data_IF_208212639307
#
_entry.id   IF_208212639307
#
_cell.length_a   1.000
_cell.length_b   1.000
_cell.length_c   1.000
_cell.angle_alpha   90.00
_cell.angle_beta   90.00
_cell.angle_gamma   90.00
#
_symmetry.space_group_name_H-M   'P 1'
#
loop_
_entity.id
_entity.type
_entity.pdbx_description
1 polymer ?
#
# COMPACT_ATOMS: atom_id res chain seq x y z
N UNK A 1 -26.57 13.78 -5.52
CA UNK A 1 -26.02 14.32 -4.15
C UNK A 1 -25.56 12.59 -3.42
N UNK A 2 -25.94 12.19 -3.22
CA UNK A 2 -26.12 10.79 -2.47
C UNK A 2 -25.00 9.31 -2.68
N UNK A 3 -24.59 9.38 -4.06
CA UNK A 3 -23.74 8.66 -4.20
C UNK A 3 -22.34 8.64 -4.13
N UNK A 4 -22.07 10.39 -4.26
CA UNK A 4 -20.56 10.85 -4.36
C UNK A 4 -20.32 10.47 -2.89
N UNK A 5 -21.05 10.82 -2.11
CA UNK A 5 -21.05 10.67 -0.25
C UNK A 5 -20.85 9.29 -0.10
N UNK A 6 -21.92 8.44 -0.94
CA UNK A 6 -21.99 7.35 -0.56
C UNK A 6 -20.47 6.60 -0.80
N UNK A 7 -20.08 6.76 -2.11
CA UNK A 7 -18.67 6.13 -2.07
C UNK A 7 -17.15 6.84 -1.26
N UNK A 8 -17.37 8.04 -1.17
CA UNK A 8 -16.64 8.43 0.17
C UNK A 8 -16.31 8.07 1.10
N UNK A 9 -17.44 7.73 1.58
CA UNK A 9 -17.89 6.75 2.79
C UNK A 9 -17.39 5.64 2.41
N UNK A 10 -17.23 4.58 1.99
CA UNK A 10 -16.78 3.22 1.08
C UNK A 10 -15.18 3.43 1.78
N UNK A 11 -14.34 4.45 0.96
CA UNK A 11 -13.80 4.30 1.19
C UNK A 11 -13.02 4.40 2.30
N UNK A 12 -13.62 5.62 2.66
CA UNK A 12 -12.76 5.98 4.13
C UNK A 12 -13.27 4.64 5.69
N UNK A 13 -14.49 3.78 5.33
CA UNK A 13 -14.52 3.15 5.95
C UNK A 13 -12.95 1.63 5.99
N UNK A 14 -13.08 1.24 4.62
CA UNK A 14 -11.81 0.78 4.50
C UNK A 14 -10.91 0.87 5.03
N UNK A 15 -10.13 2.37 4.69
CA UNK A 15 -9.52 2.55 5.22
C UNK A 15 -9.15 2.62 6.69
N UNK A 16 -10.22 3.07 7.61
CA UNK A 16 -10.37 3.04 8.65
C UNK A 16 -10.04 1.68 9.32
N UNK A 17 -10.92 0.56 8.64
CA UNK A 17 -10.62 -1.12 8.63
C UNK A 17 -9.33 -1.08 8.93
N UNK A 18 -9.05 -0.62 8.08
CA UNK A 18 -7.02 -1.07 7.97
C UNK A 18 -6.07 -0.57 8.78
N UNK A 19 -6.30 0.87 9.02
CA UNK A 19 -5.55 1.31 10.25
C UNK A 19 -5.72 0.79 11.66
N UNK A 20 -7.36 0.10 11.99
CA UNK A 20 -7.35 -0.21 13.18
C UNK A 20 -6.64 -1.80 13.30
N UNK A 21 -6.34 -2.50 11.99
CA UNK A 21 -6.39 -3.31 12.05
C UNK A 21 -4.63 -3.59 12.36
N UNK A 22 -4.06 -2.73 11.92
CA UNK A 22 -2.46 -2.49 11.89
C UNK A 22 -1.97 -1.65 13.12
N UNK A 23 -3.00 -0.97 14.36
CA UNK A 23 -2.80 -0.58 15.09
C UNK A 23 -2.04 -0.83 16.48
N UNK A 24 -1.17 -0.53 17.15
CA UNK A 24 -0.12 -1.07 17.78
C UNK A 24 0.79 -1.89 17.22
N UNK A 25 0.68 -2.00 16.33
CA UNK A 25 1.33 -3.32 15.99
C UNK A 25 3.08 -2.60 15.70
N UNK A 26 4.15 -2.77 16.26
CA UNK A 26 5.40 -3.05 16.29
C UNK A 26 5.69 -3.35 14.83
N UNK A 27 7.29 -2.70 14.69
CA UNK A 27 8.19 -3.05 12.98
C UNK A 27 8.31 -4.26 13.02
N UNK A 28 8.35 -5.13 14.02
CA UNK A 28 8.76 -6.31 13.85
C UNK A 28 7.32 -7.03 13.40
N UNK A 29 6.54 -6.81 13.94
CA UNK A 29 4.64 -7.25 13.83
C UNK A 29 4.26 -7.19 12.24
N UNK A 30 4.94 -5.64 11.71
CA UNK A 30 4.56 -5.02 10.68
C UNK A 30 5.24 -6.13 9.71
N UNK A 31 6.46 -6.54 9.89
CA UNK A 31 7.59 -7.43 8.63
C UNK A 31 7.54 -8.66 8.92
N UNK A 32 6.66 -9.21 9.81
CA UNK A 32 6.24 -10.74 10.36
C UNK A 32 5.63 -11.22 9.01
N UNK A 33 5.76 -12.61 8.91
CA UNK A 33 4.95 -13.33 7.79
C UNK A 33 4.82 -14.97 8.46
N UNK A 34 3.70 -15.69 8.23
CA UNK A 34 3.26 -16.77 8.55
C UNK A 34 4.66 -17.76 8.03
N UNK A 35 4.97 -17.65 6.73
CA UNK A 35 6.02 -18.56 6.03
C UNK A 35 6.43 -18.25 4.91
N UNK A 36 7.32 -18.57 4.29
CA UNK A 36 7.90 -18.07 2.94
C UNK A 36 6.92 -17.75 1.75
N UNK A 37 5.76 -18.40 1.73
CA UNK A 37 4.90 -17.94 0.71
C UNK A 37 4.03 -16.92 1.12
N UNK A 38 4.25 -16.61 2.22
CA UNK A 38 2.85 -15.24 2.45
C UNK A 38 3.60 -14.48 2.29
N UNK A 39 2.63 -13.31 1.99
CA UNK A 39 3.37 -11.45 2.32
C UNK A 39 3.06 -11.21 4.00
N UNK A 40 4.38 -10.03 3.99
CA UNK A 40 4.21 -9.99 5.52
C UNK A 40 3.25 -8.23 5.40
N UNK A 41 2.50 -8.22 6.76
CA UNK A 41 1.52 -7.48 6.87
C UNK A 41 1.93 -5.83 6.44
N UNK A 42 2.94 -5.48 6.34
CA UNK A 42 3.82 -4.27 5.71
C UNK A 42 3.47 -4.46 3.67
N UNK A 43 3.63 -5.90 3.40
CA UNK A 43 3.64 -5.84 2.35
C UNK A 43 1.89 -5.46 1.83
N UNK A 44 1.07 -6.08 2.18
CA UNK A 44 -0.35 -6.12 2.08
C UNK A 44 -0.75 -4.47 2.92
N UNK A 45 -0.38 -3.53 3.33
CA UNK A 45 -0.53 -2.46 3.39
C UNK A 45 0.03 -1.45 2.19
N UNK A 46 1.37 -1.60 1.83
CA UNK A 46 2.04 -0.86 0.52
C UNK A 46 0.95 -1.10 -0.48
N UNK A 47 1.21 -2.72 -0.97
CA UNK A 47 0.24 -3.37 -1.61
C UNK A 47 -1.40 -2.63 -1.79
N UNK A 48 -2.19 -2.61 -0.66
CA UNK A 48 -3.27 -1.73 -1.15
C UNK A 48 -3.26 -0.25 -1.30
N UNK A 49 -2.16 0.78 -0.73
CA UNK A 49 -2.21 1.96 -1.08
C UNK A 49 -1.88 1.94 -2.71
N UNK A 50 -0.76 1.12 -3.23
CA UNK A 50 0.08 1.66 -4.22
C UNK A 50 -0.86 0.79 -5.71
N UNK A 51 -1.98 -0.20 -5.27
CA UNK A 51 -3.43 -0.49 -5.47
C UNK A 51 -4.51 0.30 -6.15
N UNK A 52 -4.25 1.25 -4.94
CA UNK A 52 -5.32 2.82 -4.54
C UNK A 52 -5.20 3.97 -5.63
N UNK A 53 -3.73 4.16 -5.62
CA UNK A 53 -3.40 5.28 -5.91
C UNK A 53 -3.63 4.93 -7.16
N UNK A 54 -2.93 3.91 -7.92
CA UNK A 54 -3.09 3.44 -9.27
C UNK A 54 -4.22 3.47 -10.58
N UNK A 55 -5.50 3.00 -9.09
CA UNK A 55 -7.03 2.65 -10.04
C UNK A 55 -7.37 4.54 -10.27
N UNK A 56 -7.13 4.89 -8.91
CA UNK A 56 -7.80 6.41 -8.91
C UNK A 56 -7.36 7.43 -9.41
N UNK A 57 -5.63 7.19 -10.08
CA UNK A 57 -5.17 8.34 -10.91
C UNK A 57 -5.02 7.99 -12.05
N UNK A 58 -4.73 6.70 -12.52
CA UNK A 58 -4.84 6.27 -13.78
C UNK A 58 -5.96 5.88 -14.40
N UNK A 59 -7.20 5.57 -13.93
CA UNK A 59 -8.01 4.28 -14.21
C UNK A 59 -9.36 5.86 -14.45
N UNK A 60 -9.75 6.17 -12.91
CA UNK A 60 -10.92 7.22 -12.95
C UNK A 60 -10.31 8.77 -13.22
N UNK A 61 -9.21 9.20 -12.92
CA UNK A 61 -8.69 10.68 -13.36
C UNK A 61 -8.11 10.94 -14.51
N UNK A 62 -7.40 9.93 -14.73
CA UNK A 62 -6.11 9.96 -15.82
C UNK A 62 -5.18 10.89 -16.22
N UNK A 63 -4.52 10.41 -14.48
CA UNK A 63 -3.22 11.66 -14.37
C UNK A 63 -2.09 10.44 -13.54
N UNK A 64 -0.99 11.17 -13.58
CA UNK A 64 0.47 10.23 -13.09
C UNK A 64 -0.21 9.78 -11.41
N UNK A 65 0.14 8.65 -11.43
CA UNK A 65 0.17 8.50 -10.09
C UNK A 65 1.13 9.10 -8.81
N UNK A 66 0.31 9.40 -7.68
CA UNK A 66 1.00 10.09 -6.25
C UNK A 66 2.44 9.53 -5.99
N UNK A 67 2.77 8.23 -6.32
CA UNK A 67 3.75 7.10 -6.48
C UNK A 67 4.76 7.89 -6.95
N UNK A 68 4.41 8.17 -8.31
CA UNK A 68 5.79 9.11 -9.48
C UNK A 68 6.28 10.06 -8.79
N UNK A 69 4.98 11.25 -8.28
CA UNK A 69 5.74 12.77 -8.01
C UNK A 69 5.81 12.80 -6.76
N UNK A 70 5.43 12.05 -5.56
CA UNK A 70 5.52 12.48 -4.22
C UNK A 70 6.30 12.03 -3.50
N UNK A 71 7.65 11.44 -3.95
CA UNK A 71 8.94 10.74 -3.44
C UNK A 71 8.62 9.59 -2.46
N UNK A 72 7.40 9.36 -2.29
CA UNK A 72 6.99 8.14 -1.66
C UNK A 72 7.77 7.01 -1.95
N UNK A 73 8.48 6.68 -3.08
CA UNK A 73 9.07 4.83 -3.02
C UNK A 73 9.89 5.48 -2.41
N UNK A 74 11.07 6.75 -2.62
CA UNK A 74 12.26 7.53 -1.44
C UNK A 74 11.80 6.96 -0.24
N UNK A 75 10.82 7.20 -0.18
CA UNK A 75 10.32 7.28 1.64
C UNK A 75 10.27 5.62 1.85
N UNK A 76 9.41 5.40 1.45
CA UNK A 76 8.75 3.47 1.57
C UNK A 76 10.25 2.50 1.52
N UNK A 77 11.37 3.36 0.83
CA UNK A 77 12.86 2.16 0.64
C UNK A 77 12.54 1.59 -0.95
N UNK A 78 11.97 1.79 -1.83
CA UNK A 78 11.30 1.18 -2.91
C UNK A 78 11.75 2.07 -4.60
N UNK A 79 12.42 3.10 -4.12
CA UNK A 79 13.40 3.99 -5.13
C UNK A 79 13.79 3.18 -6.35
N UNK A 80 14.09 3.29 -7.50
CA UNK A 80 13.22 4.47 -8.02
C UNK A 80 12.23 4.42 -8.44
N UNK A 81 11.06 5.55 -8.05
CA UNK A 81 9.53 4.88 -8.45
C UNK A 81 9.08 4.44 -10.09
N UNK A 82 8.84 3.25 -10.06
CA UNK A 82 8.03 2.08 -10.72
C UNK A 82 7.41 2.18 -10.82
N UNK A 83 5.95 2.99 -12.24
CA UNK A 83 4.58 2.84 -12.07
C UNK A 83 4.31 1.36 -12.09
N UNK A 84 4.56 0.49 -12.08
CA UNK A 84 3.78 -1.18 -12.37
C UNK A 84 4.56 -1.74 -11.08
N UNK A 85 5.32 -1.06 -10.22
CA UNK A 85 5.59 -1.83 -8.72
C UNK A 85 4.02 -1.75 -7.55
N UNK A 86 3.49 -2.19 -7.79
CA UNK A 86 2.30 -2.44 -6.54
C UNK A 86 2.15 -3.57 -6.45
N UNK A 87 2.86 -4.32 -6.13
CA UNK A 87 3.26 -5.95 -5.63
C UNK A 87 2.04 -6.86 -6.15
N UNK A 88 1.52 -6.39 -7.41
CA UNK A 88 0.16 -7.17 -8.41
C UNK A 88 1.19 -8.26 -8.71
N UNK A 89 0.96 -9.37 -8.49
CA UNK A 89 2.05 -10.74 -9.38
C UNK A 89 3.29 -10.75 -8.64
N UNK A 90 3.40 -10.25 -7.64
CA UNK A 90 4.62 -10.67 -6.82
C UNK A 90 4.63 -12.45 -6.45
N UNK A 91 5.79 -12.94 -7.24
CA UNK A 91 6.25 -14.60 -6.70
C UNK A 91 6.37 -14.78 -5.32
N UNK A 92 6.50 -15.77 -4.85
CA UNK A 92 7.13 -16.24 -3.35
C UNK A 92 8.34 -15.39 -3.19
N UNK A 93 9.29 -15.76 -4.26
CA UNK A 93 10.65 -15.08 -4.41
C UNK A 93 10.75 -13.40 -3.99
N UNK A 94 9.89 -12.85 -5.07
CA UNK A 94 9.96 -11.72 -4.82
C UNK A 94 9.26 -10.77 -3.40
N UNK A 95 8.13 -11.11 -2.97
CA UNK A 95 7.72 -11.67 -1.64
C UNK A 95 9.02 -12.01 -0.48
N UNK A 96 10.07 -12.65 -0.37
CA UNK A 96 11.09 -12.86 0.68
C UNK A 96 12.20 -11.90 0.59
N UNK A 97 12.03 -11.25 -0.56
CA UNK A 97 13.27 -10.16 -0.95
C UNK A 97 12.70 -8.72 -0.45
N UNK A 98 11.16 -8.82 -0.14
CA UNK A 98 10.62 -7.37 0.18
C UNK A 98 11.12 -6.82 1.38
N UNK A 99 11.55 -5.73 1.65
CA UNK A 99 11.89 -4.98 2.72
C UNK A 99 10.75 -4.05 3.34
N UNK A 100 10.10 -4.77 4.67
CA UNK A 100 8.92 -3.89 4.85
C UNK A 100 9.61 -2.12 5.40
N UNK A 101 9.15 -1.26 4.93
CA UNK A 101 8.93 -0.20 5.41
C UNK A 101 8.82 0.04 6.46
N UNK A 102 9.57 1.54 7.04
CA UNK A 102 9.62 2.18 8.16
C UNK A 102 7.69 2.25 8.72
N UNK A 103 7.08 1.66 9.56
CA UNK A 103 5.91 1.51 9.38
C UNK A 103 5.33 3.65 9.86
N UNK A 104 5.94 4.13 10.80
CA UNK A 104 5.37 5.62 10.32
C UNK A 104 4.93 6.05 8.63
N UNK A 105 6.23 6.49 7.76
CA UNK A 105 5.65 6.49 6.29
C UNK A 105 5.16 6.01 5.79
N UNK A 106 4.50 4.27 6.55
CA UNK A 106 3.51 3.55 5.37
C UNK A 106 2.59 3.54 5.77
N UNK A 107 1.96 4.17 6.76
CA UNK A 107 0.38 4.72 7.55
C UNK A 107 0.63 5.99 7.44
N UNK A 108 1.14 6.81 6.94
CA UNK A 108 0.74 8.30 6.28
C UNK A 108 -0.39 8.22 4.95
#
# INVERSE_FOLDING_TARGET
MQLKHFVQGCFEQHYNAMMRTVDGLSPAEMAWTPNDQCSSIAFLVWHYGRTLDRWLHTRIKGDAQVWEGGGWAERLGRAPAVESDTGYGFTPDQLKTFKAPSTGPLLE
#
